data_IF_387331879588
#
_entry.id   IF_387331879588
#
_cell.length_a   1.000
_cell.length_b   1.000
_cell.length_c   1.000
_cell.angle_alpha   90.00
_cell.angle_beta   90.00
_cell.angle_gamma   90.00
#
_symmetry.space_group_name_H-M   'P 1'
#
loop_
_entity.id
_entity.type
_entity.pdbx_description
1 polymer ?
#
# COMPACT_ATOMS: atom_id res chain seq x y z
N UNK A 1 -30.82 -11.86 -86.73
CA UNK A 1 -32.30 -11.62 -86.68
C UNK A 1 -32.88 -12.89 -86.33
N UNK A 2 -32.48 -12.45 -84.60
CA UNK A 2 -33.03 -11.79 -83.80
C UNK A 2 -34.09 -11.46 -83.90
N UNK A 3 -34.61 -12.41 -82.87
CA UNK A 3 -36.01 -12.61 -81.60
C UNK A 3 -35.72 -12.32 -80.39
N UNK A 4 -35.76 -11.02 -79.84
CA UNK A 4 -35.47 -10.84 -78.26
C UNK A 4 -36.34 -11.21 -77.74
N UNK A 5 -36.02 -12.37 -76.40
CA UNK A 5 -37.09 -12.52 -75.71
C UNK A 5 -36.93 -12.32 -74.42
N UNK A 6 -37.87 -11.40 -73.75
CA UNK A 6 -37.82 -10.51 -72.38
C UNK A 6 -38.06 -11.50 -71.13
N UNK A 7 -36.76 -10.98 -70.77
CA UNK A 7 -36.72 -11.92 -69.68
C UNK A 7 -36.59 -10.30 -68.66
N UNK A 8 -37.82 -10.91 -67.37
CA UNK A 8 -38.02 -9.63 -66.33
C UNK A 8 -36.67 -8.73 -65.96
N UNK A 9 -36.75 -7.75 -65.21
CA UNK A 9 -36.07 -7.04 -64.40
C UNK A 9 -36.91 -6.73 -63.45
N UNK A 10 -36.26 -7.31 -62.20
CA UNK A 10 -37.32 -6.78 -60.77
C UNK A 10 -36.52 -5.82 -60.03
N UNK A 11 -37.59 -5.08 -60.38
CA UNK A 11 -37.44 -3.44 -60.27
C UNK A 11 -37.50 -3.30 -58.75
N UNK A 12 -36.22 -3.18 -57.80
CA UNK A 12 -35.62 -2.88 -56.79
C UNK A 12 -35.95 -1.51 -56.11
N UNK A 13 -37.07 -1.10 -55.76
CA UNK A 13 -37.26 0.23 -55.36
C UNK A 13 -36.54 0.21 -54.27
N UNK A 14 -36.07 0.72 -53.71
CA UNK A 14 -34.88 1.42 -52.84
C UNK A 14 -35.60 2.55 -52.14
N UNK A 15 -36.71 2.67 -51.35
CA UNK A 15 -37.20 3.93 -51.05
C UNK A 15 -36.49 4.82 -49.59
N UNK A 16 -35.70 5.98 -50.39
CA UNK A 16 -35.09 6.44 -49.93
C UNK A 16 -35.60 7.61 -48.59
N UNK A 17 -35.96 6.75 -47.77
CA UNK A 17 -36.69 8.09 -46.77
C UNK A 17 -35.95 8.88 -45.86
N UNK A 18 -35.73 10.44 -46.44
CA UNK A 18 -34.85 11.13 -45.78
C UNK A 18 -36.13 11.12 -44.56
N UNK A 19 -35.47 11.07 -43.71
CA UNK A 19 -35.72 11.70 -41.84
C UNK A 19 -35.13 12.67 -41.56
N UNK A 20 -35.11 14.26 -41.68
CA UNK A 20 -34.33 15.36 -41.21
C UNK A 20 -34.76 14.97 -39.98
N UNK A 21 -33.95 14.25 -38.89
CA UNK A 21 -34.31 14.29 -37.08
C UNK A 21 -33.82 15.85 -37.08
N UNK A 22 -34.48 16.51 -35.92
CA UNK A 22 -34.21 17.64 -35.25
C UNK A 22 -33.32 17.14 -33.92
N UNK A 23 -31.88 17.28 -33.55
CA UNK A 23 -31.57 17.06 -32.27
C UNK A 23 -31.66 17.59 -31.54
N UNK A 24 -32.79 16.89 -30.66
CA UNK A 24 -33.42 17.19 -29.63
C UNK A 24 -32.19 17.63 -28.41
N UNK A 25 -32.09 18.76 -27.26
CA UNK A 25 -30.69 19.10 -26.78
C UNK A 25 -30.70 18.25 -25.27
N UNK A 26 -32.28 17.77 -25.09
CA UNK A 26 -32.00 17.00 -23.84
C UNK A 26 -31.38 15.40 -23.65
N UNK A 27 -30.85 15.25 -23.82
CA UNK A 27 -30.03 13.59 -23.93
C UNK A 27 -28.45 13.46 -23.22
N UNK A 28 -28.01 14.57 -22.34
CA UNK A 28 -26.59 14.21 -21.80
C UNK A 28 -26.98 13.62 -20.69
N UNK A 29 -27.47 12.91 -20.19
CA UNK A 29 -27.44 12.39 -18.46
C UNK A 29 -26.75 10.39 -19.02
N UNK A 30 -25.80 10.48 -18.30
CA UNK A 30 -25.66 9.16 -18.01
C UNK A 30 -26.12 7.84 -17.72
N UNK A 31 -26.37 6.86 -18.14
CA UNK A 31 -27.05 6.00 -17.80
C UNK A 31 -26.08 5.24 -16.39
N UNK A 32 -26.49 5.16 -14.95
CA UNK A 32 -26.30 4.98 -13.81
C UNK A 32 -27.20 3.69 -13.79
N UNK A 33 -26.95 2.58 -14.16
CA UNK A 33 -27.58 1.34 -13.72
C UNK A 33 -27.21 0.68 -12.36
N UNK A 34 -28.26 1.47 -11.64
CA UNK A 34 -28.82 1.46 -9.94
C UNK A 34 -29.81 -0.21 -10.03
N UNK A 35 -29.22 -1.18 -9.16
CA UNK A 35 -29.82 -2.57 -9.00
C UNK A 35 -31.43 -2.70 -8.62
N UNK A 36 -32.27 -2.85 -9.21
CA UNK A 36 -33.55 -2.53 -8.41
C UNK A 36 -33.61 -2.76 -6.68
N UNK A 37 -34.35 -1.48 -6.59
CA UNK A 37 -35.64 -1.68 -5.64
C UNK A 37 -35.29 -2.45 -3.90
N UNK A 38 -34.39 -2.21 -3.38
CA UNK A 38 -34.91 -2.38 -2.01
C UNK A 38 -36.09 -1.65 -1.74
N UNK A 39 -37.11 -1.83 -0.90
CA UNK A 39 -38.35 -1.00 -0.75
C UNK A 39 -37.52 -0.13 0.63
N UNK A 40 -36.88 0.89 1.25
CA UNK A 40 -36.76 1.43 1.58
C UNK A 40 -37.94 2.66 2.20
N UNK A 41 -38.30 2.55 3.66
CA UNK A 41 -39.81 3.19 3.93
C UNK A 41 -39.37 4.89 4.11
N UNK A 42 -40.39 5.00 3.73
CA UNK A 42 -40.57 7.14 3.51
C UNK A 42 -40.81 7.11 5.39
N UNK A 43 -39.95 7.48 5.78
CA UNK A 43 -39.76 7.64 7.20
C UNK A 43 -38.99 7.79 8.25
N UNK A 44 -37.41 7.73 7.97
CA UNK A 44 -36.24 7.93 8.56
C UNK A 44 -35.42 9.06 7.59
N UNK A 45 -34.71 9.98 8.45
CA UNK A 45 -33.84 10.93 8.22
C UNK A 45 -32.44 10.10 6.89
N UNK A 46 -32.27 11.19 6.58
CA UNK A 46 -30.51 10.74 6.06
C UNK A 46 -30.04 11.21 7.16
N UNK A 47 -29.50 9.99 7.71
CA UNK A 47 -28.02 9.98 8.17
C UNK A 47 -26.63 10.19 7.22
N UNK A 48 -26.88 11.58 7.58
CA UNK A 48 -25.66 12.01 6.86
C UNK A 48 -24.02 11.44 7.64
N UNK A 49 -23.32 11.10 6.83
CA UNK A 49 -21.79 10.78 7.41
C UNK A 49 -20.88 11.71 8.04
N UNK A 50 -22.14 12.94 8.93
CA UNK A 50 -21.57 14.04 9.80
C UNK A 50 -21.91 12.80 11.08
N UNK A 51 -23.08 12.16 11.36
CA UNK A 51 -23.01 12.17 13.03
C UNK A 51 -22.61 10.66 12.84
N UNK A 52 -21.89 9.93 12.37
CA UNK A 52 -20.66 9.00 12.94
C UNK A 52 -20.22 9.48 13.84
N UNK A 53 -19.68 9.09 14.95
CA UNK A 53 -19.18 9.47 16.09
C UNK A 53 -17.47 9.46 15.69
N UNK A 54 -16.73 10.28 15.70
CA UNK A 54 -15.15 10.37 15.46
C UNK A 54 -14.52 8.98 15.50
N UNK A 55 -15.05 8.43 17.10
CA UNK A 55 -14.52 7.20 17.50
C UNK A 55 -14.18 6.08 16.54
N UNK A 56 -15.50 5.83 15.87
CA UNK A 56 -16.16 4.69 15.08
C UNK A 56 -15.59 4.53 13.64
N UNK A 57 -15.51 5.69 13.43
CA UNK A 57 -14.94 6.00 12.23
C UNK A 57 -13.24 5.84 11.96
N UNK A 58 -12.27 6.15 13.34
CA UNK A 58 -10.82 6.27 13.32
C UNK A 58 -10.94 4.57 13.99
N UNK A 59 -11.71 4.03 15.05
CA UNK A 59 -11.97 2.04 15.08
C UNK A 59 -12.12 1.84 13.68
N UNK A 60 -12.87 2.12 12.46
CA UNK A 60 -12.87 1.55 11.50
C UNK A 60 -11.18 1.65 10.52
N UNK A 61 -11.07 2.87 10.65
CA UNK A 61 -9.43 2.74 10.10
C UNK A 61 -8.33 2.12 10.78
N UNK A 62 -8.58 2.37 12.10
CA UNK A 62 -7.08 1.39 12.90
C UNK A 62 -7.43 -0.51 12.80
N UNK A 63 -8.93 -0.55 12.93
CA UNK A 63 -9.41 -2.01 12.37
C UNK A 63 -8.81 -2.40 10.78
N UNK A 64 -8.60 -1.70 9.64
CA UNK A 64 -8.62 -1.97 8.77
C UNK A 64 -6.99 -2.11 8.73
N UNK A 65 -6.02 -0.85 9.05
CA UNK A 65 -4.66 -1.18 9.19
C UNK A 65 -4.49 -2.19 10.51
N UNK A 66 -5.27 -2.67 11.03
CA UNK A 66 -4.85 -3.69 12.06
C UNK A 66 -4.83 -5.57 11.26
N UNK A 67 -5.90 -5.67 10.28
CA UNK A 67 -5.89 -6.22 9.31
C UNK A 67 -4.32 -6.69 8.08
N UNK A 68 -4.30 -5.19 7.90
CA UNK A 68 -3.00 -4.97 7.06
C UNK A 68 -1.42 -5.31 7.62
N UNK A 69 -1.23 -4.78 8.87
CA UNK A 69 -0.05 -5.65 9.84
C UNK A 69 -0.36 -7.17 10.11
N UNK A 70 -1.59 -7.44 10.33
CA UNK A 70 -1.50 -9.20 10.08
C UNK A 70 -0.92 -9.34 9.07
N UNK A 71 -1.76 -9.24 7.53
CA UNK A 71 -0.91 -9.34 6.71
C UNK A 71 0.21 -9.72 6.43
N UNK A 72 0.97 -8.76 6.97
CA UNK A 72 2.48 -8.58 6.87
C UNK A 72 3.43 -10.09 7.68
N UNK A 73 2.63 -10.17 8.64
CA UNK A 73 3.11 -11.18 9.91
C UNK A 73 2.41 -12.40 9.19
N UNK A 74 1.56 -12.52 8.56
CA UNK A 74 1.04 -13.62 7.92
C UNK A 74 0.52 -13.64 6.76
N UNK A 75 1.20 -13.62 5.18
CA UNK A 75 1.43 -13.34 4.23
C UNK A 75 0.20 -14.46 3.55
N UNK A 76 -1.22 -14.68 3.94
CA UNK A 76 -1.92 -15.88 3.00
C UNK A 76 -3.14 -15.28 1.88
N UNK A 77 -3.35 -13.63 2.01
CA UNK A 77 -4.11 -12.88 1.16
C UNK A 77 -3.60 -11.81 0.49
N UNK A 78 -2.98 -12.22 -0.52
CA UNK A 78 -1.90 -10.91 -1.06
C UNK A 78 -2.85 -9.55 -1.65
N UNK A 79 -4.14 -9.45 -1.25
CA UNK A 79 -4.82 -8.67 -2.30
C UNK A 79 -5.39 -7.46 -1.73
N UNK A 80 -5.79 -7.45 -0.29
CA UNK A 80 -6.44 -6.50 0.80
C UNK A 80 -5.35 -5.34 0.86
N UNK A 81 -4.01 -6.10 0.86
CA UNK A 81 -2.86 -4.79 1.25
C UNK A 81 -2.79 -3.92 -0.34
N UNK A 82 -3.39 -4.46 -1.63
CA UNK A 82 -3.07 -3.66 -2.94
C UNK A 82 -3.99 -3.53 -3.26
N UNK A 83 -5.36 -3.35 -2.77
CA UNK A 83 -6.71 -2.37 -2.81
C UNK A 83 -6.81 -1.09 -2.60
N UNK A 84 -6.06 -1.13 -1.41
CA UNK A 84 -6.70 0.36 -0.56
C UNK A 84 -5.40 1.14 -0.21
N UNK A 85 -5.06 1.83 -0.86
CA UNK A 85 -4.17 3.42 -0.80
C UNK A 85 -4.40 3.82 0.66
N UNK A 86 -3.13 3.82 1.73
CA UNK A 86 -3.19 3.78 2.86
C UNK A 86 -1.67 4.24 3.58
N UNK A 87 -2.09 5.15 3.60
CA UNK A 87 -0.35 6.19 3.91
C UNK A 87 -0.51 6.60 6.00
N UNK A 88 -1.28 6.45 6.24
CA UNK A 88 -1.40 6.97 7.69
C UNK A 88 -0.89 5.73 8.92
N UNK A 89 -1.43 4.31 8.50
CA UNK A 89 -0.93 3.13 9.01
C UNK A 89 0.84 3.06 8.96
N UNK A 90 1.28 3.41 7.62
CA UNK A 90 3.52 3.20 7.60
C UNK A 90 3.32 4.41 8.41
N UNK A 91 2.93 5.71 8.45
CA UNK A 91 3.56 7.02 8.82
C UNK A 91 3.38 6.65 10.33
N UNK A 92 2.32 6.04 11.27
CA UNK A 92 2.33 5.64 12.49
C UNK A 92 3.43 4.36 13.01
N UNK A 93 3.33 3.78 11.98
CA UNK A 93 4.92 2.67 12.49
C UNK A 93 6.10 3.18 11.81
N UNK A 94 6.27 4.03 11.51
CA UNK A 94 7.31 4.66 11.16
C UNK A 94 8.10 6.05 12.09
N UNK A 95 6.89 6.79 13.10
CA UNK A 95 6.80 7.86 13.77
C UNK A 95 6.90 6.55 15.27
N UNK A 96 6.32 5.33 15.42
CA UNK A 96 6.46 4.35 16.35
C UNK A 96 8.25 3.94 16.55
N UNK A 97 8.57 3.18 15.62
CA UNK A 97 10.24 3.02 15.79
C UNK A 97 11.00 4.17 15.99
N UNK A 98 10.56 5.39 14.92
CA UNK A 98 11.12 6.38 15.83
C UNK A 98 11.35 7.07 17.29
N UNK A 99 10.57 6.80 17.63
CA UNK A 99 9.98 7.36 19.41
C UNK A 99 10.55 6.25 20.11
N UNK A 100 10.74 5.03 19.51
CA UNK A 100 11.19 4.34 20.65
C UNK A 100 13.02 4.05 20.11
N UNK A 101 13.71 4.22 19.15
CA UNK A 101 14.85 4.41 18.84
C UNK A 101 14.89 5.29 19.98
N UNK A 102 14.79 6.96 19.77
CA UNK A 102 15.23 8.07 20.32
C UNK A 102 15.01 7.55 22.07
N UNK A 103 14.27 6.99 22.56
CA UNK A 103 14.12 6.63 23.68
C UNK A 103 15.76 5.28 24.42
N UNK A 104 16.49 5.22 23.35
CA UNK A 104 17.57 4.56 23.62
C UNK A 104 18.61 4.93 23.78
N UNK A 105 19.27 6.42 23.67
CA UNK A 105 20.17 7.26 23.40
C UNK A 105 19.96 7.73 24.97
N UNK A 106 19.78 7.66 25.82
CA UNK A 106 20.25 8.14 26.94
C UNK A 106 21.27 7.60 27.78
N UNK A 107 22.48 8.89 28.48
CA UNK A 107 23.76 8.53 28.26
C UNK A 107 24.82 8.90 27.30
N UNK A 108 24.64 9.66 26.61
CA UNK A 108 25.54 10.17 26.09
C UNK A 108 25.95 11.68 25.59
N UNK A 109 26.10 12.44 26.20
CA UNK A 109 26.53 13.75 26.70
C UNK A 109 26.43 15.01 25.28
N UNK A 110 25.30 15.62 25.50
CA UNK A 110 25.27 17.09 25.34
C UNK A 110 23.87 17.41 25.31
N UNK A 111 23.76 18.95 25.62
CA UNK A 111 22.59 19.55 25.58
C UNK A 111 22.13 19.61 24.34
N UNK A 112 20.48 19.88 23.87
CA UNK A 112 20.24 20.59 22.39
C UNK A 112 19.71 19.87 21.21
N UNK A 113 20.76 18.52 21.44
CA UNK A 113 20.50 17.50 19.65
C UNK A 113 19.26 16.31 20.21
N UNK A 114 18.32 16.75 21.12
CA UNK A 114 17.47 15.72 21.12
C UNK A 114 16.28 15.55 19.55
N UNK A 115 16.72 15.78 18.36
CA UNK A 115 16.10 16.06 17.27
C UNK A 115 16.67 15.01 15.98
N UNK A 116 17.50 14.92 15.67
CA UNK A 116 18.49 14.16 14.67
C UNK A 116 17.40 12.80 14.30
N UNK A 117 17.44 11.84 15.66
CA UNK A 117 17.27 10.52 15.65
C UNK A 117 15.45 10.71 14.75
N UNK A 118 14.77 11.43 14.95
CA UNK A 118 13.50 11.36 14.76
C UNK A 118 13.52 11.64 13.39
N UNK A 119 13.97 12.56 12.78
CA UNK A 119 13.82 13.02 11.61
C UNK A 119 14.99 12.21 10.62
N UNK A 120 16.38 11.05 10.91
CA UNK A 120 16.81 10.12 10.29
C UNK A 120 15.90 8.92 9.92
N UNK A 121 14.89 8.28 11.04
CA UNK A 121 14.54 7.44 10.74
C UNK A 121 12.96 7.91 9.85
N UNK A 122 12.73 9.08 9.80
CA UNK A 122 11.18 9.53 8.59
C UNK A 122 11.89 9.55 7.54
N UNK A 123 13.53 10.30 7.38
CA UNK A 123 13.61 10.71 6.15
C UNK A 123 13.88 8.94 5.16
N UNK A 124 14.55 8.08 5.98
CA UNK A 124 15.44 7.55 5.28
C UNK A 124 14.17 5.86 5.25
N UNK A 125 12.94 6.51 5.92
CA UNK A 125 11.92 5.21 5.67
C UNK A 125 11.38 6.14 4.37
N UNK A 126 10.93 7.15 3.96
CA UNK A 126 10.35 8.35 2.94
C UNK A 126 11.30 8.09 2.09
N UNK A 127 12.54 8.45 2.05
CA UNK A 127 13.33 8.76 0.94
C UNK A 127 13.96 7.17 -0.03
N UNK A 128 14.10 6.84 0.98
CA UNK A 128 14.38 4.99 0.56
C UNK A 128 13.06 4.70 0.20
N UNK A 129 12.50 4.23 0.34
CA UNK A 129 10.46 3.67 0.26
C UNK A 129 10.35 4.63 -1.49
N UNK A 130 10.70 5.97 -1.21
CA UNK A 130 10.80 6.57 -2.64
C UNK A 130 11.54 5.92 -3.46
N UNK A 131 12.80 5.48 -2.94
CA UNK A 131 13.63 5.34 -4.44
C UNK A 131 13.43 3.97 -4.51
N UNK A 132 12.84 3.23 -4.14
CA UNK A 132 12.75 1.33 -3.85
C UNK A 132 11.13 1.33 -4.99
N UNK A 133 10.41 1.88 -4.57
CA UNK A 133 9.35 2.68 -5.57
C UNK A 133 9.58 2.97 -6.96
N UNK A 134 10.46 3.89 -7.10
CA UNK A 134 10.61 4.36 -8.41
C UNK A 134 11.25 3.46 -9.15
N UNK A 135 12.17 2.84 -8.54
CA UNK A 135 12.80 1.27 -9.70
C UNK A 135 11.90 0.36 -9.66
N UNK A 136 11.07 -0.09 -8.73
CA UNK A 136 9.88 -0.91 -8.91
C UNK A 136 9.05 -0.38 -10.19
N UNK A 137 8.91 0.92 -10.46
CA UNK A 137 7.92 1.54 -11.25
C UNK A 137 8.65 1.36 -12.59
N UNK A 138 9.67 1.65 -12.75
CA UNK A 138 10.54 2.14 -14.02
C UNK A 138 11.07 0.62 -14.69
N UNK A 139 10.86 -0.17 -13.48
CA UNK A 139 11.02 -1.49 -14.26
C UNK A 139 9.87 -2.40 -15.16
N UNK A 140 8.60 -1.36 -14.79
CA UNK A 140 7.66 -2.34 -15.03
C UNK A 140 6.84 -2.37 -14.77
N UNK A 141 6.65 -2.02 -12.83
CA UNK A 141 5.55 -2.38 -11.94
C UNK A 141 4.12 -2.05 -12.58
N UNK A 142 3.57 -3.30 -11.92
CA UNK A 142 2.38 -2.69 -12.34
C UNK A 142 1.68 -1.66 -11.10
N UNK A 143 1.91 -2.39 -9.60
CA UNK A 143 1.03 -1.10 -8.92
C UNK A 143 1.17 -0.20 -8.76
N UNK A 144 0.83 0.79 -8.16
CA UNK A 144 0.78 2.73 -8.26
C UNK A 144 1.81 3.01 -7.11
N UNK A 145 1.45 4.57 -7.58
CA UNK A 145 2.75 4.97 -6.32
C UNK A 145 2.82 5.36 -5.20
N UNK A 146 1.28 5.69 -5.15
CA UNK A 146 0.44 5.13 -3.36
C UNK A 146 0.05 2.65 -1.79
N UNK A 147 0.70 1.65 -1.59
CA UNK A 147 0.30 0.36 -2.36
C UNK A 147 2.09 -0.66 -3.01
N UNK A 148 2.97 0.95 -2.90
CA UNK A 148 4.46 0.19 -3.15
C UNK A 148 4.96 1.16 -1.54
N UNK A 149 4.99 2.22 -1.60
CA UNK A 149 5.48 2.79 -0.45
C UNK A 149 4.40 2.48 0.85
N UNK A 150 3.31 2.02 0.64
CA UNK A 150 2.75 2.20 1.80
C UNK A 150 3.07 0.18 2.20
N UNK A 151 3.04 -0.48 1.59
CA UNK A 151 3.65 -1.96 1.73
C UNK A 151 4.90 -1.96 1.68
N UNK A 152 5.90 -1.34 1.32
CA UNK A 152 7.16 -1.08 2.01
C UNK A 152 7.30 -0.81 3.41
N UNK A 153 6.16 -0.01 3.58
CA UNK A 153 5.72 0.44 5.29
C UNK A 153 5.42 -0.26 6.09
N UNK A 154 4.77 -1.16 5.47
CA UNK A 154 3.69 -2.05 6.40
C UNK A 154 4.38 -3.01 6.62
N UNK A 155 5.30 -3.54 5.75
CA UNK A 155 6.13 -4.52 6.13
C UNK A 155 7.61 -4.31 6.61
N UNK A 156 7.68 -3.05 8.09
CA UNK A 156 8.46 -2.88 8.78
C UNK A 156 8.29 -3.32 10.16
N UNK A 157 6.94 -3.76 9.99
CA UNK A 157 6.37 -4.36 11.21
C UNK A 157 7.16 -5.32 12.04
N UNK A 158 7.84 -6.49 11.61
CA UNK A 158 8.80 -7.38 12.18
C UNK A 158 9.68 -6.60 12.37
N UNK A 159 10.73 -5.90 11.67
CA UNK A 159 11.38 -5.03 12.04
C UNK A 159 11.33 -4.07 13.49
N UNK A 160 10.01 -3.50 13.60
CA UNK A 160 9.28 -3.16 14.46
C UNK A 160 9.60 -3.94 15.81
N UNK A 161 8.98 -4.73 15.47
CA UNK A 161 8.54 -6.13 16.57
C UNK A 161 9.95 -6.64 17.28
N UNK A 162 10.78 -6.92 16.32
CA UNK A 162 12.30 -6.73 16.83
C UNK A 162 12.49 -5.70 17.62
N UNK A 163 12.64 -4.13 17.09
CA UNK A 163 13.34 -3.42 17.92
C UNK A 163 12.82 -3.38 19.42
N UNK A 164 11.18 -3.96 19.49
CA UNK A 164 10.26 -3.74 21.30
C UNK A 164 11.12 -4.96 21.42
N UNK A 165 11.45 -5.85 21.15
CA UNK A 165 12.03 -7.18 21.66
C UNK A 165 13.63 -6.75 22.15
N UNK A 166 14.34 -6.37 21.42
CA UNK A 166 15.63 -5.52 21.75
C UNK A 166 15.77 -4.76 22.72
N UNK A 167 14.66 -3.81 23.12
CA UNK A 167 14.26 -3.24 24.34
C UNK A 167 13.62 -3.57 25.47
N UNK A 168 12.99 -4.55 25.30
CA UNK A 168 12.52 -5.46 26.55
C UNK A 168 13.91 -6.45 26.75
N UNK A 169 14.58 -6.88 25.98
CA UNK A 169 16.05 -7.40 26.59
C UNK A 169 16.76 -6.26 27.11
N UNK A 170 16.49 -5.36 26.78
CA UNK A 170 18.10 -4.51 27.34
C UNK A 170 17.75 -4.04 28.98
N UNK A 171 16.50 -4.67 29.60
CA UNK A 171 15.62 -4.57 30.92
C UNK A 171 16.77 -5.42 31.81
N UNK A 172 17.52 -6.64 31.25
CA UNK A 172 17.84 -7.59 31.75
C UNK A 172 19.73 -7.02 32.02
N UNK A 173 20.39 -8.00 32.72
CA UNK A 173 21.64 -8.04 32.94
C UNK A 173 22.19 -7.73 31.78
N UNK A 174 23.45 -7.16 31.36
CA UNK A 174 23.86 -7.09 30.05
C UNK A 174 25.18 -8.00 30.18
N UNK A 175 24.75 -8.92 29.08
CA UNK A 175 25.89 -9.98 28.38
C UNK A 175 26.00 -9.73 27.19
N UNK A 176 27.61 -10.79 27.29
CA UNK A 176 27.56 -11.08 25.61
C UNK A 176 26.87 -11.94 24.84
N UNK A 177 25.95 -12.72 25.93
CA UNK A 177 24.87 -13.41 24.91
C UNK A 177 23.82 -12.75 24.59
N UNK A 178 23.44 -11.66 25.43
CA UNK A 178 22.11 -11.20 25.05
C UNK A 178 22.39 -9.93 24.24
N UNK A 179 23.69 -9.98 23.47
CA UNK A 179 24.00 -8.77 22.41
C UNK A 179 24.36 -9.57 21.23
N UNK A 180 24.57 -10.77 21.24
CA UNK A 180 24.12 -12.01 20.13
C UNK A 180 22.97 -11.85 20.11
N UNK A 181 22.25 -12.49 20.75
CA UNK A 181 20.59 -12.54 20.86
C UNK A 181 19.64 -11.20 20.04
N UNK A 182 20.16 -10.12 20.56
CA UNK A 182 19.72 -8.95 20.12
C UNK A 182 20.05 -8.54 18.24
N UNK A 183 21.14 -8.96 18.04
CA UNK A 183 21.68 -9.37 17.06
C UNK A 183 20.90 -10.20 15.91
N UNK A 184 20.27 -11.36 16.53
CA UNK A 184 19.86 -12.39 16.29
C UNK A 184 18.38 -12.33 15.62
N UNK A 185 17.49 -11.60 16.43
CA UNK A 185 16.07 -11.01 16.72
C UNK A 185 16.17 -10.12 15.31
N UNK A 186 17.05 -9.03 15.28
CA UNK A 186 17.06 -8.21 14.31
C UNK A 186 17.18 -8.68 13.19
N UNK A 187 18.20 -9.76 12.90
CA UNK A 187 18.23 -10.12 11.23
C UNK A 187 17.28 -11.21 11.23
N UNK A 188 16.17 -11.81 11.64
CA UNK A 188 14.67 -12.58 12.05
C UNK A 188 14.39 -11.19 11.39
N UNK A 189 13.74 -10.23 11.78
CA UNK A 189 12.87 -9.05 11.52
C UNK A 189 13.54 -8.91 10.01
N UNK A 190 14.69 -8.35 10.10
CA UNK A 190 14.93 -7.96 8.53
C UNK A 190 14.90 -9.25 7.58
N UNK A 191 14.88 -10.28 7.45
CA UNK A 191 14.69 -11.67 6.88
C UNK A 191 13.53 -11.07 6.92
N UNK A 192 12.36 -11.53 7.47
CA UNK A 192 11.28 -11.49 7.81
C UNK A 192 10.34 -9.82 6.72
N UNK A 193 10.68 -8.86 6.98
CA UNK A 193 10.13 -7.76 6.16
C UNK A 193 10.65 -7.51 4.77
N UNK A 194 11.76 -8.00 4.37
CA UNK A 194 12.39 -8.39 3.03
C UNK A 194 11.72 -9.68 2.57
N UNK A 195 11.22 -10.54 3.40
CA UNK A 195 10.68 -11.61 2.80
C UNK A 195 8.87 -11.33 2.47
N UNK A 196 8.30 -10.68 3.30
CA UNK A 196 7.07 -9.94 3.30
C UNK A 196 6.67 -9.19 2.00
N UNK A 197 7.77 -8.60 1.71
CA UNK A 197 7.91 -7.30 0.86
C UNK A 197 7.85 -7.45 -0.19
N UNK A 198 8.88 -8.73 -0.81
CA UNK A 198 8.78 -9.50 -2.14
C UNK A 198 7.74 -10.25 -2.21
N UNK A 199 6.99 -10.74 -1.14
CA UNK A 199 5.61 -11.33 -1.32
C UNK A 199 4.81 -10.68 -1.95
N UNK A 200 4.81 -9.47 -1.45
CA UNK A 200 3.67 -8.45 -2.29
C UNK A 200 3.93 -7.67 -4.16
N UNK A 201 5.81 -7.31 -3.25
CA UNK A 201 6.02 -6.22 -4.53
C UNK A 201 6.59 -7.16 -5.50
N UNK A 202 7.05 -8.53 -5.22
CA UNK A 202 7.85 -9.55 -6.60
C UNK A 202 6.90 -10.10 -7.09
N UNK A 203 5.43 -10.48 -6.58
CA UNK A 203 4.52 -10.80 -7.80
C UNK A 203 3.61 -9.50 -8.53
N UNK A 204 4.42 -8.04 -8.54
CA UNK A 204 3.53 -7.28 -8.74
C UNK A 204 4.69 -6.77 -10.62
N UNK A 205 6.03 -7.15 -10.25
CA UNK A 205 7.15 -7.55 -11.20
C UNK A 205 6.78 -8.10 -12.42
N UNK A 206 6.95 -7.86 -13.81
CA UNK A 206 7.71 -8.84 -14.91
C UNK A 206 8.20 -9.83 -14.37
N UNK A 207 8.04 -11.13 -15.26
CA UNK A 207 8.82 -12.64 -15.23
C UNK A 207 9.93 -12.02 -15.99
N UNK A 208 11.35 -12.54 -15.08
CA UNK A 208 12.48 -12.41 -15.64
C UNK A 208 12.76 -10.72 -14.96
N UNK A 209 12.25 -10.18 -14.67
CA UNK A 209 12.94 -8.60 -13.73
C UNK A 209 13.03 -8.83 -12.95
N UNK A 210 12.24 -9.55 -11.55
CA UNK A 210 12.43 -9.88 -10.18
C UNK A 210 13.31 -9.29 -9.79
N UNK A 211 14.53 -9.91 -9.61
CA UNK A 211 15.73 -10.19 -9.27
C UNK A 211 16.41 -8.39 -9.23
N UNK A 212 16.14 -7.70 -10.16
CA UNK A 212 16.24 -5.99 -10.46
C UNK A 212 15.60 -5.64 -9.17
N UNK A 213 14.16 -5.56 -9.20
CA UNK A 213 13.37 -5.06 -8.05
C UNK A 213 14.27 -5.77 -6.85
N UNK A 214 14.43 -6.89 -6.32
CA UNK A 214 15.27 -7.14 -5.04
C UNK A 214 16.20 -6.42 -4.36
N UNK A 215 17.10 -6.08 -5.40
CA UNK A 215 18.20 -5.23 -4.96
C UNK A 215 17.85 -4.24 -3.94
N UNK A 216 17.16 -3.21 -4.49
CA UNK A 216 16.97 -1.61 -3.75
C UNK A 216 15.93 -2.73 -2.25
N UNK A 217 15.00 -3.25 -2.52
CA UNK A 217 13.88 -3.71 -1.57
C UNK A 217 15.07 -4.61 -0.31
N UNK A 218 15.96 -5.27 -0.65
CA UNK A 218 16.93 -5.51 0.27
C UNK A 218 17.73 -4.49 0.68
N UNK A 219 18.18 -3.89 0.00
CA UNK A 219 19.36 -2.76 0.65
C UNK A 219 18.43 -1.74 1.54
N UNK A 220 17.25 -1.39 1.10
CA UNK A 220 16.08 -0.35 2.27
C UNK A 220 16.08 -1.09 3.96
N UNK A 221 15.34 -2.61 3.96
CA UNK A 221 15.50 -3.01 4.44
C UNK A 221 16.63 -3.52 5.78
N UNK A 222 17.80 -3.60 5.40
CA UNK A 222 19.38 -3.44 5.18
C UNK A 222 19.86 -2.20 6.56
N UNK A 223 19.66 -1.14 5.85
CA UNK A 223 19.67 -0.06 5.92
C UNK A 223 18.50 0.39 7.25
N UNK A 224 17.87 0.27 7.66
CA UNK A 224 16.66 0.30 8.67
C UNK A 224 17.21 -0.51 9.35
N UNK A 225 17.45 -1.48 9.24
CA UNK A 225 18.18 -2.86 10.74
C UNK A 225 19.51 -2.73 10.94
N UNK A 226 20.19 -2.10 10.05
CA UNK A 226 21.51 -1.46 10.56
C UNK A 226 21.69 -0.22 11.54
N UNK A 227 20.49 0.85 10.87
CA UNK A 227 20.12 1.52 11.95
C UNK A 227 19.21 1.38 13.55
N UNK A 228 18.47 0.49 13.33
CA UNK A 228 17.99 -0.32 14.29
C UNK A 228 19.03 -1.12 15.32
N UNK A 229 20.15 -1.66 14.78
CA UNK A 229 20.78 -2.54 15.97
C UNK A 229 21.77 -1.41 16.21
N UNK A 230 22.67 -0.33 15.63
CA UNK A 230 23.55 0.98 15.59
C UNK A 230 22.71 1.86 16.87
N UNK A 231 21.96 2.59 17.17
CA UNK A 231 21.11 3.10 17.97
C UNK A 231 20.57 1.82 19.39
N UNK A 232 20.71 0.73 19.27
CA UNK A 232 20.47 -0.42 20.19
C UNK A 232 21.29 -0.96 20.91
N UNK A 233 22.91 -0.40 20.33
CA UNK A 233 23.97 -1.37 20.52
C UNK A 233 24.36 -0.97 22.20
#
# INVERSE_FOLDING_TARGET
>A
MSTTNMAATDDTKLDFKVTMEYADPQNIEGELTVGGKQKSNLGEPEFNTLDEPIRDTILRDVRAVGRKFYHVLYPKEKKCLLKEWDLWGPLVLCTFMAMILQGSSDTANNFNDGGPEFAEVFVIVWIGSMVVTLNSKLLGGNISFFQSICVLGYCLLPTAISLILCRIILMAEQTTFLFSLRFVITMIGFMWATYASMAFLGDSQPIGKKALAVYPIFLFYFVISWLVISHTT
#
